data_IF_009448842656
#
_entry.id   IF_009448842656
#
_cell.length_a   1.000
_cell.length_b   1.000
_cell.length_c   1.000
_cell.angle_alpha   90.00
_cell.angle_beta   90.00
_cell.angle_gamma   90.00
#
_symmetry.space_group_name_H-M   'P 1'
#
loop_
_entity.id
_entity.type
_entity.pdbx_description
1 polymer ?
#
# COMPACT_ATOMS: atom_id res chain seq x y z
N UNK A 1 -1.13 4.42 16.22
CA UNK A 1 -1.74 3.99 16.98
C UNK A 1 -3.26 3.34 16.01
N UNK A 2 -3.97 4.34 15.75
CA UNK A 2 -5.32 3.80 15.03
C UNK A 2 -4.66 3.18 13.87
N UNK A 3 -4.10 3.64 12.81
CA UNK A 3 -3.60 3.06 11.60
C UNK A 3 -3.50 0.83 11.58
N UNK A 4 -2.50 0.81 12.43
CA UNK A 4 -2.25 -0.50 12.90
C UNK A 4 -3.50 -1.46 13.18
N UNK A 5 -4.70 -0.85 14.26
CA UNK A 5 -5.63 -1.44 14.02
C UNK A 5 -6.76 -1.86 13.20
N UNK A 6 -6.90 -1.21 12.09
CA UNK A 6 -6.92 -1.40 10.39
C UNK A 6 -6.57 -2.29 9.82
N UNK A 7 -5.23 -2.59 9.83
CA UNK A 7 -4.37 -3.30 9.09
C UNK A 7 -4.61 -4.67 9.53
N UNK A 8 -4.70 -4.91 11.18
CA UNK A 8 -5.15 -5.97 12.19
C UNK A 8 -6.34 -6.19 11.58
N UNK A 9 -7.48 -5.41 11.75
CA UNK A 9 -8.44 -6.13 11.77
C UNK A 9 -8.96 -6.56 10.21
N UNK A 10 -8.57 -6.04 8.94
CA UNK A 10 -8.18 -6.18 8.04
C UNK A 10 -7.77 -8.32 7.63
N UNK A 11 -6.75 -8.48 8.18
CA UNK A 11 -5.98 -9.38 8.13
C UNK A 11 -6.55 -10.75 9.06
N UNK A 12 -7.42 -9.82 9.87
CA UNK A 12 -8.31 -11.06 10.74
C UNK A 12 -9.59 -11.52 10.34
N UNK A 13 -10.08 -10.39 9.81
CA UNK A 13 -11.14 -11.12 9.22
C UNK A 13 -10.98 -11.72 7.56
N UNK A 14 -9.82 -11.49 6.83
CA UNK A 14 -9.32 -12.34 5.58
C UNK A 14 -9.32 -13.91 6.83
N UNK A 15 -8.63 -13.95 6.94
CA UNK A 15 -7.97 -15.55 7.85
C UNK A 15 -9.30 -15.86 8.43
N UNK A 16 -10.41 -15.76 9.03
CA UNK A 16 -11.70 -16.06 9.39
C UNK A 16 -12.46 -16.04 8.10
N UNK A 17 -12.45 -15.50 7.36
CA UNK A 17 -12.93 -16.00 6.13
C UNK A 17 -13.04 -17.23 5.16
N UNK A 18 -11.35 -17.17 4.84
CA UNK A 18 -10.91 -17.74 4.69
C UNK A 18 -10.93 -19.73 5.54
N UNK A 19 -11.19 -19.62 6.52
CA UNK A 19 -11.19 -20.92 7.72
C UNK A 19 -13.01 -21.10 7.56
N UNK A 20 -13.16 -20.00 7.36
CA UNK A 20 -14.81 -20.51 7.21
C UNK A 20 -15.27 -21.04 5.69
N UNK A 21 -14.73 -20.85 4.95
CA UNK A 21 -14.62 -21.34 4.18
C UNK A 21 -14.00 -23.15 3.47
N UNK A 22 -12.99 -23.11 4.04
CA UNK A 22 -12.47 -24.01 4.30
C UNK A 22 -13.10 -25.41 5.07
N UNK A 23 -14.18 -24.69 6.43
CA UNK A 23 -14.69 -25.57 7.26
C UNK A 23 -16.26 -25.92 6.56
N UNK A 24 -16.48 -25.40 5.73
CA UNK A 24 -17.53 -25.57 4.73
C UNK A 24 -17.29 -26.53 3.74
N UNK A 25 -15.82 -26.83 3.31
CA UNK A 25 -15.71 -27.23 2.19
C UNK A 25 -16.21 -26.50 0.70
N UNK A 26 -15.96 -25.19 1.09
CA UNK A 26 -16.16 -24.76 -0.10
C UNK A 26 -14.44 -23.94 -0.74
N UNK A 27 -14.68 -23.76 -1.63
CA UNK A 27 -13.14 -23.56 -2.86
C UNK A 27 -12.50 -22.16 -2.49
N UNK A 28 -11.73 -21.92 -1.83
CA UNK A 28 -10.67 -20.59 -1.07
C UNK A 28 -9.95 -20.18 -1.95
N UNK A 29 -10.01 -18.97 -2.41
CA UNK A 29 -8.64 -18.48 -3.32
C UNK A 29 -8.49 -17.06 -2.39
N UNK A 30 -6.87 -16.47 -3.09
CA UNK A 30 -6.52 -14.95 -2.54
C UNK A 30 -5.90 -14.59 -3.24
N UNK A 31 -6.05 -13.31 -3.76
CA UNK A 31 -5.27 -12.56 -4.82
C UNK A 31 -4.58 -11.68 -3.95
N UNK A 32 -3.47 -11.24 -4.12
CA UNK A 32 -2.28 -10.51 -3.21
C UNK A 32 -2.32 -9.36 -4.10
N UNK A 33 -2.37 -8.28 -4.41
CA UNK A 33 -2.09 -7.28 -5.70
C UNK A 33 -0.66 -6.54 -4.10
N UNK A 34 0.36 -6.35 -5.13
CA UNK A 34 1.64 -5.15 -4.37
C UNK A 34 1.07 -3.57 -5.07
N UNK A 35 0.20 -2.51 -4.54
CA UNK A 35 -0.62 -1.58 -4.81
C UNK A 35 0.95 -1.01 -5.24
N UNK A 36 2.08 -1.09 -4.04
CA UNK A 36 3.19 -0.08 -4.40
C UNK A 36 3.53 0.54 -5.90
N UNK A 37 3.74 -1.14 -6.26
CA UNK A 37 3.81 -1.08 -8.27
C UNK A 37 3.09 -0.23 -8.89
N UNK A 38 1.63 -0.37 -8.41
CA UNK A 38 0.42 0.49 -9.13
C UNK A 38 0.39 1.39 -9.10
N UNK A 39 0.97 2.40 -8.35
CA UNK A 39 1.06 4.13 -8.26
C UNK A 39 2.15 4.30 -9.18
N UNK A 40 3.43 3.47 -9.34
CA UNK A 40 4.62 3.55 -10.11
C UNK A 40 3.84 3.88 -11.68
N UNK A 41 3.26 3.10 -12.42
CA UNK A 41 2.46 2.88 -13.63
C UNK A 41 1.33 3.65 -13.74
N UNK A 42 0.45 4.29 -12.81
CA UNK A 42 -0.70 5.04 -12.90
C UNK A 42 -0.27 6.37 -14.10
N UNK A 43 -1.17 6.50 -14.82
CA UNK A 43 -1.19 8.03 -15.63
C UNK A 43 -1.15 9.16 -14.66
N UNK A 44 -0.32 9.98 -14.34
CA UNK A 44 -0.36 11.32 -13.05
C UNK A 44 -1.53 11.93 -13.35
N UNK A 45 -1.87 12.30 -14.84
CA UNK A 45 -2.39 13.31 -15.47
C UNK A 45 -4.03 12.67 -14.91
N UNK A 46 -4.33 11.59 -15.48
CA UNK A 46 -5.70 10.63 -15.62
C UNK A 46 -6.00 10.86 -14.38
N UNK A 47 -5.40 10.64 -13.31
CA UNK A 47 -5.41 10.29 -12.19
C UNK A 47 -5.98 11.46 -11.39
N UNK A 48 -5.25 12.50 -11.43
CA UNK A 48 -5.55 14.35 -11.46
C UNK A 48 -6.76 14.56 -11.48
N UNK A 49 -7.10 14.60 -13.03
CA UNK A 49 -8.97 14.72 -13.37
C UNK A 49 -9.43 13.94 -12.36
N UNK A 50 -9.57 12.80 -12.18
CA UNK A 50 -10.28 11.71 -11.63
C UNK A 50 -10.01 12.07 -10.24
N UNK A 51 -9.20 12.77 -9.20
CA UNK A 51 -9.22 13.20 -8.18
C UNK A 51 -9.99 14.26 -7.78
N UNK A 52 -10.00 15.34 -8.96
CA UNK A 52 -11.11 16.66 -9.24
C UNK A 52 -12.31 16.24 -9.29
N UNK A 53 -12.65 15.52 -10.33
CA UNK A 53 -14.47 14.54 -10.03
C UNK A 53 -14.93 13.97 -9.80
N UNK A 54 -14.46 13.69 -8.33
CA UNK A 54 -14.91 13.32 -7.49
C UNK A 54 -14.52 14.21 -6.23
N UNK A 55 -14.22 15.45 -5.98
CA UNK A 55 -14.21 17.06 -5.23
C UNK A 55 -12.60 16.83 -4.19
N UNK A 56 -11.74 16.21 -4.26
CA UNK A 56 -10.36 16.47 -4.23
C UNK A 56 -9.53 17.73 -4.93
N UNK A 57 -9.64 18.57 -3.60
CA UNK A 57 -9.49 19.77 -4.60
C UNK A 57 -8.45 20.78 -3.24
N UNK A 58 -8.08 21.98 -3.42
CA UNK A 58 -6.88 21.93 -2.56
C UNK A 58 -5.88 21.87 -1.56
N UNK A 59 -5.25 21.98 -0.95
CA UNK A 59 -4.60 20.74 -0.38
C UNK A 59 -4.20 19.89 -0.19
N UNK A 60 -5.26 19.05 -0.34
CA UNK A 60 -5.06 17.80 -0.50
C UNK A 60 -5.07 17.18 -2.09
N UNK A 61 -5.39 17.75 -2.60
CA UNK A 61 -4.75 17.79 -4.06
C UNK A 61 -3.37 17.82 -4.28
N UNK A 62 -2.93 19.10 -3.74
CA UNK A 62 -1.47 19.09 -3.78
C UNK A 62 -0.48 18.08 -2.77
N UNK A 63 -1.08 17.89 -2.02
CA UNK A 63 -0.27 16.71 -1.38
C UNK A 63 -0.11 15.90 -2.30
N UNK A 64 -1.39 15.04 -2.93
CA UNK A 64 -1.46 13.94 -3.64
C UNK A 64 -0.26 14.13 -4.95
N UNK A 65 -0.63 14.92 -5.39
CA UNK A 65 0.47 15.76 -6.37
C UNK A 65 1.75 15.35 -5.76
N UNK A 66 2.12 16.04 -4.84
CA UNK A 66 3.75 16.00 -4.44
C UNK A 66 4.07 14.77 -4.24
N UNK A 67 3.42 13.51 -3.65
CA UNK A 67 3.34 12.01 -3.41
C UNK A 67 3.75 11.42 -4.75
N UNK A 68 2.78 11.96 -5.84
CA UNK A 68 3.10 11.41 -7.26
C UNK A 68 4.14 11.49 -7.64
N UNK A 69 4.16 12.62 -8.21
CA UNK A 69 5.11 13.69 -9.08
C UNK A 69 6.64 13.97 -8.04
N UNK A 70 7.52 13.43 -8.13
CA UNK A 70 8.73 13.40 -7.24
C UNK A 70 8.99 12.59 -6.04
N UNK A 71 8.58 11.59 -6.01
CA UNK A 71 9.04 10.46 -4.78
C UNK A 71 10.34 10.43 -5.01
N UNK A 72 11.30 11.09 -4.17
CA UNK A 72 12.94 10.68 -3.68
C UNK A 72 12.29 10.07 -2.50
N UNK A 73 13.35 8.55 -2.57
CA UNK A 73 13.58 7.66 -1.61
C UNK A 73 15.10 8.05 -1.10
N UNK A 74 15.06 8.25 0.08
CA UNK A 74 16.49 8.30 0.45
C UNK A 74 16.58 7.42 2.05
N UNK A 75 17.75 6.74 1.77
CA UNK A 75 17.64 5.42 2.90
C UNK A 75 18.79 5.50 3.93
N UNK A 76 18.93 5.84 4.86
CA UNK A 76 20.14 6.09 5.72
C UNK A 76 20.67 4.50 6.21
N UNK A 77 21.81 3.99 5.13
CA UNK A 77 22.39 3.11 5.65
C UNK A 77 23.49 3.18 6.61
N UNK A 78 23.02 2.56 7.94
CA UNK A 78 23.99 2.55 8.66
C UNK A 78 25.05 1.51 8.36
N UNK A 79 26.17 1.59 8.21
CA UNK A 79 27.25 0.90 7.91
C UNK A 79 27.47 -0.06 9.42
N UNK A 80 27.26 -1.26 9.32
CA UNK A 80 27.98 -1.86 10.34
C UNK A 80 29.19 -2.68 9.75
N UNK A 81 30.11 -2.01 10.30
CA UNK A 81 31.47 -2.89 9.54
C UNK A 81 31.74 -3.79 10.64
N UNK A 82 31.20 -5.24 9.36
CA UNK A 82 31.71 -6.40 10.17
C UNK A 82 33.33 -6.85 9.19
N UNK A 83 34.57 -6.15 9.63
CA UNK A 83 35.68 -7.04 9.61
C UNK A 83 35.38 -8.39 10.44
N UNK A 84 35.37 -9.07 9.21
CA UNK A 84 36.04 -10.92 9.25
C UNK A 84 37.11 -11.28 8.54
N UNK A 85 38.17 -10.98 9.65
CA UNK A 85 39.27 -11.46 9.34
C UNK A 85 39.02 -13.04 8.91
N UNK A 86 38.88 -13.42 7.60
CA UNK A 86 39.60 -14.61 7.21
C UNK A 86 40.79 -14.39 5.79
#
# INVERSE_FOLDING_TARGET
MHYLLYSILALLTFTYKIKKAIDSGALAGALFIDLTKAFDSLNHSILETKLISVGVVGPALTLIKSYLHNRQQAVYVLYIITFSYY
#
